data_IF_328996359249
#
_entry.id   IF_328996359249
#
_cell.length_a   1.000
_cell.length_b   1.000
_cell.length_c   1.000
_cell.angle_alpha   90.00
_cell.angle_beta   90.00
_cell.angle_gamma   90.00
#
_symmetry.space_group_name_H-M   'P 1'
#
loop_
_entity.id
_entity.type
_entity.pdbx_description
1 polymer ?
#
# COMPACT_ATOMS: atom_id res chain seq x y z
N UNK A 1 10.98 44.39 29.11
CA UNK A 1 11.79 45.65 27.69
C UNK A 1 12.94 45.90 28.20
N UNK A 2 13.69 45.87 26.97
CA UNK A 2 14.41 46.26 26.53
C UNK A 2 15.15 46.47 25.22
N UNK A 3 14.24 47.18 24.32
CA UNK A 3 14.47 47.88 23.12
C UNK A 3 15.90 48.49 23.29
N UNK A 4 16.63 47.56 22.91
CA UNK A 4 18.03 48.06 22.67
C UNK A 4 17.68 49.04 21.04
N UNK A 5 18.02 50.32 20.78
CA UNK A 5 18.08 50.53 19.52
C UNK A 5 18.99 49.99 18.00
N UNK A 6 18.23 48.65 17.87
CA UNK A 6 19.59 48.06 16.65
C UNK A 6 19.55 49.22 15.34
N UNK A 7 21.15 48.73 15.75
CA UNK A 7 22.33 49.70 14.50
C UNK A 7 21.83 49.75 13.30
N UNK A 8 21.94 51.25 12.49
CA UNK A 8 22.13 50.85 11.09
C UNK A 8 22.26 49.28 10.28
N UNK A 9 23.70 49.20 10.89
CA UNK A 9 24.12 47.35 9.98
C UNK A 9 23.76 46.58 10.17
N UNK A 10 23.26 46.60 12.05
CA UNK A 10 22.33 45.45 12.09
C UNK A 10 20.89 45.33 11.01
N UNK A 11 20.65 46.44 11.09
CA UNK A 11 19.29 46.37 10.16
C UNK A 11 19.36 46.01 8.86
N UNK A 12 20.99 46.42 8.27
CA UNK A 12 21.07 46.14 6.71
C UNK A 12 21.72 44.69 6.99
N UNK A 13 22.08 44.15 8.20
CA UNK A 13 22.53 42.35 7.65
C UNK A 13 20.87 42.06 7.88
N UNK A 14 19.69 41.63 8.51
CA UNK A 14 18.36 41.51 8.92
C UNK A 14 18.33 41.44 7.71
N UNK A 15 18.00 42.43 6.68
CA UNK A 15 17.45 42.53 5.59
C UNK A 15 18.32 42.12 4.19
N UNK A 16 19.70 41.64 3.96
CA UNK A 16 20.11 40.86 3.41
C UNK A 16 20.25 39.48 3.84
N UNK A 17 20.28 39.42 5.15
CA UNK A 17 19.85 37.59 5.43
C UNK A 17 18.47 37.11 5.31
N UNK A 18 17.28 38.37 4.99
CA UNK A 18 16.19 37.46 4.37
C UNK A 18 15.95 37.53 3.11
N UNK A 19 16.37 38.59 2.70
CA UNK A 19 16.96 38.24 1.22
C UNK A 19 17.40 37.11 0.79
N UNK A 20 18.50 36.97 1.17
CA UNK A 20 19.21 35.77 0.68
C UNK A 20 19.00 34.29 1.63
N UNK A 21 17.62 34.42 2.60
CA UNK A 21 16.74 33.26 2.79
C UNK A 21 15.28 32.88 1.61
N UNK A 22 14.70 34.43 1.32
CA UNK A 22 14.07 34.45 0.03
C UNK A 22 14.71 33.87 -0.70
N UNK A 23 16.18 33.81 -1.24
CA UNK A 23 16.53 33.05 -2.36
C UNK A 23 17.27 31.55 -2.29
N UNK A 24 16.57 31.24 -1.05
CA UNK A 24 17.09 29.90 -0.96
C UNK A 24 18.76 29.10 -0.46
N UNK A 25 19.44 30.63 -0.37
CA UNK A 25 20.94 30.54 -0.17
C UNK A 25 21.12 30.39 1.37
N UNK A 26 20.30 30.72 2.02
CA UNK A 26 20.51 30.38 3.51
C UNK A 26 18.94 29.61 4.17
N UNK A 27 19.35 28.97 5.56
CA UNK A 27 18.22 28.02 5.81
C UNK A 27 17.08 29.23 6.95
N UNK A 28 16.12 28.53 6.38
CA UNK A 28 15.15 29.33 7.12
C UNK A 28 14.51 29.57 8.58
N UNK A 29 14.35 30.45 8.60
CA UNK A 29 13.74 31.05 10.23
C UNK A 29 13.13 29.90 11.29
N UNK A 30 13.80 29.59 12.20
CA UNK A 30 13.02 28.30 12.84
C UNK A 30 12.29 28.86 14.41
N UNK A 31 10.60 28.74 14.24
CA UNK A 31 9.83 28.89 15.54
C UNK A 31 11.11 28.61 16.94
N UNK A 32 10.21 28.84 17.98
CA UNK A 32 10.23 28.04 19.02
C UNK A 32 9.82 26.61 19.09
N UNK A 33 9.15 26.80 18.06
CA UNK A 33 8.09 24.54 18.14
C UNK A 33 9.47 24.02 17.51
N UNK A 34 10.68 24.65 16.55
CA UNK A 34 11.71 23.84 15.54
C UNK A 34 11.04 24.05 14.22
N UNK A 35 9.93 24.53 13.99
CA UNK A 35 9.07 24.54 12.89
C UNK A 35 9.89 25.56 11.70
N UNK A 36 10.21 25.16 10.45
CA UNK A 36 10.48 26.33 9.70
C UNK A 36 9.56 27.47 9.67
N UNK A 37 9.75 28.50 9.12
CA UNK A 37 9.04 29.89 9.12
C UNK A 37 9.59 30.27 7.16
N UNK A 38 8.31 29.82 6.83
CA UNK A 38 8.37 30.59 4.99
C UNK A 38 9.42 31.84 4.98
N UNK A 39 10.04 31.87 4.50
CA UNK A 39 10.67 33.37 4.19
C UNK A 39 9.99 34.59 3.18
N UNK A 40 9.05 33.99 2.52
CA UNK A 40 8.19 34.86 1.65
C UNK A 40 6.88 35.88 2.35
N UNK A 41 7.02 35.03 3.82
CA UNK A 41 6.11 35.75 4.10
C UNK A 41 6.16 36.92 4.84
N UNK A 42 5.58 38.20 4.44
CA UNK A 42 5.72 39.39 5.08
C UNK A 42 6.02 39.56 6.67
N UNK A 43 7.19 40.33 7.37
CA UNK A 43 7.24 40.79 8.32
C UNK A 43 6.63 40.62 9.50
N UNK A 44 5.08 41.59 8.85
CA UNK A 44 4.27 42.11 10.12
C UNK A 44 3.44 40.81 10.32
N UNK A 45 3.30 39.50 9.41
CA UNK A 45 2.55 38.31 9.94
C UNK A 45 3.35 37.50 10.75
N UNK A 46 4.98 37.79 10.53
CA UNK A 46 5.85 36.74 11.57
C UNK A 46 5.75 37.67 12.70
N UNK A 47 5.99 38.47 13.07
CA UNK A 47 6.35 39.16 14.16
C UNK A 47 4.96 39.59 14.76
N UNK A 48 5.23 38.85 16.13
CA UNK A 48 3.93 39.09 16.81
C UNK A 48 3.49 40.19 17.90
N UNK A 49 2.35 40.47 17.77
CA UNK A 49 1.90 41.93 17.98
C UNK A 49 3.00 41.76 19.75
N UNK A 50 3.38 43.23 20.74
CA UNK A 50 3.26 43.20 21.44
C UNK A 50 2.74 42.88 22.95
N UNK A 51 1.35 42.46 22.57
CA UNK A 51 0.49 42.30 23.48
C UNK A 51 -0.14 40.74 24.20
N UNK A 52 1.18 39.96 22.84
CA UNK A 52 1.26 38.41 22.97
C UNK A 52 2.55 38.05 23.64
N UNK A 53 3.14 38.96 24.32
CA UNK A 53 4.54 38.49 25.09
C UNK A 53 5.49 37.13 24.35
N UNK A 54 4.90 37.05 22.83
CA UNK A 54 6.06 36.63 22.17
C UNK A 54 7.45 37.22 21.29
N UNK A 55 8.35 37.49 22.15
CA UNK A 55 9.40 37.68 21.91
C UNK A 55 10.31 37.10 20.57
N UNK A 56 10.74 35.79 20.22
CA UNK A 56 10.57 34.90 19.42
C UNK A 56 9.81 35.08 18.07
N UNK A 57 10.35 35.34 16.98
CA UNK A 57 9.20 35.66 15.89
C UNK A 57 8.72 33.95 15.32
N UNK A 58 7.57 34.00 15.32
CA UNK A 58 7.01 32.72 14.98
C UNK A 58 5.32 33.08 14.76
N UNK A 59 4.56 31.85 14.32
CA UNK A 59 3.04 31.93 13.85
C UNK A 59 2.16 31.91 14.63
N UNK A 60 2.18 31.53 15.98
CA UNK A 60 1.28 31.19 17.20
C UNK A 60 0.23 31.96 17.49
N UNK A 61 0.64 32.93 16.98
CA UNK A 61 -0.43 34.39 17.37
C UNK A 61 -1.52 34.44 15.58
N UNK A 62 -1.44 34.04 14.86
CA UNK A 62 -1.81 33.92 13.69
C UNK A 62 -2.71 32.41 13.91
N UNK A 63 -2.06 31.44 14.63
CA UNK A 63 -3.20 30.59 14.87
C UNK A 63 -4.62 30.46 15.14
N UNK A 64 -5.70 30.28 14.88
CA UNK A 64 -6.65 30.51 15.40
C UNK A 64 -7.03 29.84 16.88
N UNK A 65 -7.58 30.56 17.80
CA UNK A 65 -7.57 30.50 19.07
C UNK A 65 -8.83 29.41 19.06
N UNK A 66 -9.72 28.44 19.30
CA UNK A 66 -11.08 28.20 18.86
C UNK A 66 -11.34 28.13 20.72
N UNK A 67 -12.71 28.89 20.67
CA UNK A 67 -13.60 28.61 22.02
C UNK A 67 -13.92 27.01 21.70
N UNK A 68 -13.95 26.46 22.70
CA UNK A 68 -14.40 25.10 22.18
C UNK A 68 -15.94 24.98 21.83
N UNK A 69 -15.97 24.32 20.58
CA UNK A 69 -16.88 24.10 19.40
C UNK A 69 -17.31 23.24 20.35
N UNK A 70 -18.18 23.08 20.92
CA UNK A 70 -19.69 22.10 20.69
C UNK A 70 -20.14 21.63 19.77
N UNK A 71 -20.39 19.88 19.97
CA UNK A 71 -20.41 19.08 18.91
C UNK A 71 -22.26 19.21 18.80
N UNK A 72 -22.45 19.25 17.46
CA UNK A 72 -24.12 19.68 17.08
C UNK A 72 -24.80 18.26 17.57
N UNK A 73 -24.43 17.09 17.49
CA UNK A 73 -25.02 15.84 18.35
C UNK A 73 -25.92 16.17 19.46
N UNK A 74 -24.65 16.66 20.85
CA UNK A 74 -24.70 16.63 21.99
C UNK A 74 -25.91 17.51 22.74
N UNK A 75 -26.00 18.54 22.48
CA UNK A 75 -26.35 19.47 22.69
C UNK A 75 -27.85 20.57 22.72
N UNK A 76 -28.34 20.37 21.02
CA UNK A 76 -29.60 20.87 21.19
C UNK A 76 -31.14 19.74 21.37
N UNK A 77 -31.51 20.21 22.14
CA UNK A 77 -32.81 19.77 22.99
C UNK A 77 -32.71 18.62 24.10
N UNK A 78 -31.19 19.00 24.78
CA UNK A 78 -30.65 18.18 26.00
C UNK A 78 -31.81 18.61 26.46
N UNK A 79 -32.56 17.91 27.80
CA UNK A 79 -33.53 18.13 28.85
C UNK A 79 -32.71 17.84 29.70
N UNK A 80 -32.61 18.93 30.13
CA UNK A 80 -32.28 19.21 31.97
C UNK A 80 -33.75 19.16 32.69
N UNK A 81 -33.47 17.83 32.98
CA UNK A 81 -34.82 17.77 34.39
C UNK A 81 -34.52 18.90 35.85
N UNK A 82 -35.38 19.26 35.78
CA UNK A 82 -35.22 20.44 37.39
C UNK A 82 -36.13 19.59 38.48
N UNK A 83 -35.23 19.65 39.21
CA UNK A 83 -35.49 18.21 40.61
C UNK A 83 -36.23 19.63 41.39
N UNK A 84 -37.29 19.37 41.64
CA UNK A 84 -38.38 19.93 42.54
C UNK A 84 -37.88 19.91 44.26
N UNK A 85 -37.42 21.01 44.49
CA UNK A 85 -37.14 21.12 46.01
C UNK A 85 -38.90 21.40 46.58
N UNK A 86 -38.57 20.96 48.39
CA UNK A 86 -39.95 20.91 48.44
C UNK A 86 -40.66 22.46 48.86
N UNK A 87 -40.08 23.21 48.71
CA UNK A 87 -40.52 24.89 49.08
C UNK A 87 -40.06 26.21 47.47
N UNK A 88 -40.69 25.73 46.15
CA UNK A 88 -40.63 26.71 45.18
C UNK A 88 -42.04 27.08 45.27
N UNK A 89 -41.66 28.72 45.29
CA UNK A 89 -43.24 29.33 45.24
C UNK A 89 -43.57 29.70 43.78
N UNK A 90 -42.95 29.54 43.13
CA UNK A 90 -42.55 29.99 41.50
C UNK A 90 -43.03 28.43 40.25
N UNK A 91 -44.12 27.96 40.45
CA UNK A 91 -44.30 27.36 40.01
C UNK A 91 -45.47 27.64 38.63
N UNK A 92 -46.36 26.74 37.63
CA UNK A 92 -47.09 27.11 36.73
C UNK A 92 -48.26 26.29 37.73
N UNK A 93 -49.07 27.53 37.85
CA UNK A 93 -50.57 26.94 38.81
C UNK A 93 -51.40 26.56 37.98
N UNK A 94 -51.30 26.08 36.92
CA UNK A 94 -51.84 25.21 35.55
C UNK A 94 -52.01 24.06 35.94
N UNK A 95 -50.48 23.13 35.47
CA UNK A 95 -49.90 22.14 35.44
C UNK A 95 -49.50 21.60 36.58
N UNK A 96 -48.73 22.67 37.09
CA UNK A 96 -47.71 22.54 38.52
C UNK A 96 -46.29 22.00 37.69
N UNK A 97 -46.11 22.34 37.02
CA UNK A 97 -44.39 22.17 36.88
C UNK A 97 -43.59 23.93 36.84
N UNK A 98 -42.04 23.39 37.62
CA UNK A 98 -41.40 24.43 37.75
C UNK A 98 -40.83 25.40 36.54
N UNK A 99 -40.88 24.53 35.46
CA UNK A 99 -40.05 24.56 34.60
C UNK A 99 -40.48 25.58 33.40
N UNK A 100 -41.96 26.21 33.73
CA UNK A 100 -42.77 26.95 32.80
C UNK A 100 -43.42 27.86 33.55
N UNK A 101 -44.32 29.35 33.30
CA UNK A 101 -45.06 30.25 34.10
C UNK A 101 -46.24 29.56 33.40
N UNK A 102 -47.29 30.32 34.57
CA UNK A 102 -48.96 29.93 33.72
C UNK A 102 -49.66 30.15 32.02
N UNK A 103 -48.69 31.51 31.78
CA UNK A 103 -49.32 31.65 30.34
C UNK A 103 -48.54 30.98 29.24
N UNK A 104 -47.52 30.52 29.79
CA UNK A 104 -46.79 29.42 28.66
C UNK A 104 -46.96 27.75 28.43
N UNK A 105 -47.63 27.53 29.68
CA UNK A 105 -48.36 26.22 30.05
C UNK A 105 -48.56 25.88 28.73
N UNK A 106 -48.34 24.53 28.07
CA UNK A 106 -48.98 23.98 26.94
C UNK A 106 -50.05 22.99 27.58
N UNK A 107 -50.03 22.58 28.44
CA UNK A 107 -51.70 21.86 28.52
C UNK A 107 -52.69 22.98 28.80
N UNK A 108 -54.17 22.18 28.38
CA UNK A 108 -55.23 22.93 28.58
C UNK A 108 -55.42 23.57 29.59
N UNK A 109 -55.92 24.92 29.83
CA UNK A 109 -56.30 25.48 31.03
C UNK A 109 -57.68 25.13 31.69
N UNK A 110 -57.01 24.77 32.97
CA UNK A 110 -57.91 24.22 34.36
C UNK A 110 -58.49 25.39 34.63
N UNK A 111 -59.89 25.12 34.86
CA UNK A 111 -60.64 26.14 35.73
C UNK A 111 -60.65 26.03 37.10
N UNK A 112 -60.00 24.83 37.99
CA UNK A 112 -59.25 24.80 39.22
C UNK A 112 -57.99 25.15 39.02
N UNK A 113 -57.05 25.78 39.29
CA UNK A 113 -55.77 25.88 39.95
C UNK A 113 -55.36 25.55 41.01
N UNK A 114 -53.87 24.77 40.69
CA UNK A 114 -53.33 23.95 41.68
C UNK A 114 -52.11 25.67 42.39
N UNK A 115 -52.53 25.07 43.75
CA UNK A 115 -52.11 25.70 44.59
C UNK A 115 -50.72 25.62 45.68
N UNK A 116 -50.68 24.51 44.90
CA UNK A 116 -48.85 23.69 45.86
C UNK A 116 -48.50 23.19 44.42
N UNK A 117 -47.61 23.44 44.12
CA UNK A 117 -46.27 22.55 43.16
C UNK A 117 -46.58 21.35 43.46
N UNK A 118 -46.88 20.73 42.22
CA UNK A 118 -47.36 18.57 42.22
C UNK A 118 -45.70 17.96 42.23
N UNK A 119 -45.17 17.13 43.32
CA UNK A 119 -44.24 16.64 43.68
C UNK A 119 -43.40 15.79 42.81
N UNK A 120 -44.71 15.04 42.31
CA UNK A 120 -44.36 13.85 41.41
C UNK A 120 -44.29 14.08 39.77
N UNK A 121 -43.79 15.65 39.69
CA UNK A 121 -43.51 15.81 37.97
C UNK A 121 -42.34 15.12 38.28
N UNK A 122 -41.76 14.28 37.59
CA UNK A 122 -40.43 13.40 37.26
C UNK A 122 -40.23 14.55 35.83
N UNK A 123 -40.79 14.47 35.13
CA UNK A 123 -40.93 14.92 33.61
C UNK A 123 -40.42 16.29 33.70
N UNK A 124 -40.41 17.55 34.55
CA UNK A 124 -39.90 18.71 34.58
C UNK A 124 -38.60 18.75 33.93
N UNK A 125 -38.36 19.08 32.31
CA UNK A 125 -37.37 19.78 31.88
C UNK A 125 -37.38 21.05 31.13
N UNK A 126 -35.89 21.56 31.25
CA UNK A 126 -35.60 22.87 30.55
C UNK A 126 -34.57 22.50 29.30
N UNK A 127 -34.78 22.37 28.26
CA UNK A 127 -34.50 22.66 26.84
C UNK A 127 -33.38 23.69 26.89
N UNK A 128 -31.59 23.62 26.82
CA UNK A 128 -31.12 24.21 26.64
C UNK A 128 -30.63 24.16 25.04
N UNK A 129 -30.85 25.68 24.59
CA UNK A 129 -30.11 26.19 23.14
C UNK A 129 -29.11 26.69 23.26
N UNK A 130 -28.41 25.72 23.14
CA UNK A 130 -26.47 26.36 22.63
C UNK A 130 -26.69 27.05 20.79
N UNK A 131 -25.41 28.00 20.67
CA UNK A 131 -25.02 28.37 19.62
C UNK A 131 -24.50 27.11 18.67
N UNK A 132 -24.78 26.38 17.68
CA UNK A 132 -24.56 25.66 17.12
C UNK A 132 -24.00 26.12 15.80
N UNK A 133 -23.93 27.47 15.55
CA UNK A 133 -23.79 28.09 14.16
C UNK A 133 -25.20 27.65 13.02
N UNK A 134 -24.65 28.48 12.24
CA UNK A 134 -25.47 28.42 11.16
C UNK A 134 -26.00 27.38 10.99
N UNK A 135 -25.42 26.27 10.15
CA UNK A 135 -25.71 24.64 9.78
C UNK A 135 -26.44 23.82 11.32
N UNK A 136 -26.02 24.09 12.19
CA UNK A 136 -26.29 23.45 13.41
C UNK A 136 -27.47 24.13 13.56
N UNK A 137 -27.65 25.29 13.41
CA UNK A 137 -29.03 25.70 13.60
C UNK A 137 -30.34 25.45 12.83
N UNK A 138 -29.62 25.01 11.46
CA UNK A 138 -30.50 25.06 10.24
C UNK A 138 -30.85 23.46 9.77
N UNK A 139 -29.68 22.60 10.59
CA UNK A 139 -29.81 21.49 10.51
C UNK A 139 -31.33 20.26 10.22
N UNK A 140 -32.06 20.04 9.40
CA UNK A 140 -33.44 19.23 9.41
C UNK A 140 -33.27 18.09 9.92
N UNK A 141 -32.07 17.52 10.38
CA UNK A 141 -31.81 16.07 11.26
C UNK A 141 -31.40 16.31 12.87
N UNK A 142 -31.74 17.47 13.06
CA UNK A 142 -31.57 17.69 14.28
C UNK A 142 -32.53 17.06 15.14
N UNK A 143 -31.30 16.35 16.41
CA UNK A 143 -32.40 14.72 17.00
C UNK A 143 -33.06 13.81 16.51
N UNK A 144 -32.14 13.27 15.15
CA UNK A 144 -32.49 12.13 14.09
C UNK A 144 -32.06 11.08 15.16
N UNK A 145 -32.88 10.09 15.53
CA UNK A 145 -32.45 8.94 16.30
C UNK A 145 -32.15 7.81 15.30
N UNK A 146 -30.33 7.85 15.00
CA UNK A 146 -30.39 6.62 14.04
C UNK A 146 -30.96 5.19 13.83
N UNK A 147 -31.71 5.10 15.05
CA UNK A 147 -32.65 3.59 14.94
C UNK A 147 -33.63 3.51 14.22
N UNK A 148 -34.39 4.86 13.96
CA UNK A 148 -35.35 5.17 12.78
C UNK A 148 -35.18 4.50 11.80
N UNK A 149 -34.04 4.49 11.07
CA UNK A 149 -33.66 4.48 9.82
C UNK A 149 -33.71 2.76 9.62
N UNK A 150 -34.12 1.79 10.61
CA UNK A 150 -34.70 0.44 10.82
C UNK A 150 -35.57 0.72 9.68
N UNK A 151 -36.91 1.59 9.69
CA UNK A 151 -37.80 1.08 9.16
C UNK A 151 -37.92 1.18 7.44
N UNK A 152 -36.78 2.00 6.95
CA UNK A 152 -36.12 2.06 6.21
C UNK A 152 -34.96 0.85 5.35
N UNK A 153 -34.86 0.23 6.39
CA UNK A 153 -34.38 -1.15 6.05
C UNK A 153 -35.97 -1.99 5.75
N UNK A 154 -36.37 -1.77 6.11
CA UNK A 154 -37.46 -2.75 6.54
C UNK A 154 -38.73 -2.96 5.16
N UNK A 155 -38.46 -1.77 4.54
CA UNK A 155 -39.29 -1.15 3.26
C UNK A 155 -38.45 -2.17 2.25
N UNK A 156 -37.30 -1.96 2.29
CA UNK A 156 -36.34 -2.11 1.09
C UNK A 156 -36.10 -3.58 1.36
N UNK A 157 -36.28 -4.16 2.32
CA UNK A 157 -36.75 -6.08 2.32
C UNK A 157 -37.76 -6.46 1.87
N UNK A 158 -38.44 -5.60 1.96
CA UNK A 158 -40.46 -6.37 1.52
C UNK A 158 -39.95 -5.81 -0.09
N UNK A 159 -39.80 -4.74 -0.68
CA UNK A 159 -39.47 -4.78 -1.72
C UNK A 159 -38.67 -5.44 -2.84
N UNK A 160 -37.16 -5.94 -2.23
CA UNK A 160 -36.29 -6.91 -2.49
C UNK A 160 -37.73 -8.28 -2.62
N UNK A 161 -38.07 -8.65 -1.63
CA UNK A 161 -38.69 -10.03 -1.51
C UNK A 161 -40.05 -10.26 -2.91
N UNK A 162 -40.74 -9.06 -3.08
CA UNK A 162 -41.61 -8.74 -4.02
C UNK A 162 -40.94 -8.90 -5.52
N UNK A 163 -39.73 -8.38 -6.03
CA UNK A 163 -39.08 -8.29 -6.85
C UNK A 163 -38.28 -9.55 -6.50
N UNK A 164 -38.21 -10.56 -6.02
CA UNK A 164 -37.50 -12.11 -6.11
C UNK A 164 -39.34 -12.81 -6.73
N UNK A 165 -39.68 -12.52 -5.96
CA UNK A 165 -41.53 -13.24 -6.33
C UNK A 165 -42.04 -12.46 -7.70
N UNK A 166 -42.10 -11.76 -8.19
CA UNK A 166 -42.11 -11.35 -9.64
C UNK A 166 -40.73 -11.93 -10.30
N UNK A 167 -39.49 -12.36 -10.58
CA UNK A 167 -38.87 -12.68 -10.85
C UNK A 167 -38.93 -14.30 -11.32
N UNK A 168 -39.28 -14.71 -9.65
CA UNK A 168 -40.05 -15.96 -10.47
C UNK A 168 -41.55 -16.90 -10.78
N UNK A 169 -41.87 -15.93 -10.70
CA UNK A 169 -43.58 -16.10 -11.55
C UNK A 169 -42.91 -15.92 -12.90
N UNK A 170 -42.20 -14.75 -13.43
CA UNK A 170 -41.58 -14.60 -15.04
C UNK A 170 -41.05 -15.78 -15.72
N UNK A 171 -40.28 -16.32 -14.49
CA UNK A 171 -39.28 -17.81 -14.64
C UNK A 171 -40.13 -19.17 -15.46
N UNK A 172 -41.07 -19.01 -13.98
CA UNK A 172 -42.38 -20.20 -14.59
C UNK A 172 -43.08 -19.90 -15.37
N UNK A 173 -43.50 -19.25 -15.79
CA UNK A 173 -44.16 -19.06 -17.13
C UNK A 173 -43.08 -18.74 -18.25
N UNK A 174 -41.91 -18.28 -18.49
CA UNK A 174 -41.01 -18.94 -19.45
C UNK A 174 -40.92 -20.34 -19.53
N UNK A 175 -40.64 -21.05 -18.90
CA UNK A 175 -40.71 -22.81 -18.44
C UNK A 175 -41.98 -23.14 -19.61
N UNK A 176 -43.68 -22.23 -18.65
CA UNK A 176 -44.77 -22.67 -19.13
C UNK A 176 -44.64 -22.83 -20.70
N UNK A 177 -44.57 -21.23 -20.88
CA UNK A 177 -44.59 -21.11 -22.39
C UNK A 177 -43.09 -22.34 -23.57
N UNK A 178 -42.10 -22.59 -22.67
CA UNK A 178 -41.17 -23.56 -23.55
C UNK A 178 -41.56 -25.22 -22.90
N UNK A 179 -42.38 -24.92 -22.22
CA UNK A 179 -42.68 -26.39 -22.88
C UNK A 179 -44.12 -26.61 -23.60
N UNK A 180 -45.12 -25.12 -23.48
CA UNK A 180 -46.21 -25.70 -24.45
C UNK A 180 -45.58 -25.20 -25.83
N UNK A 181 -44.37 -24.78 -26.36
CA UNK A 181 -44.12 -24.36 -27.81
C UNK A 181 -43.15 -26.27 -28.27
N UNK A 182 -42.66 -26.20 -27.09
CA UNK A 182 -41.91 -28.02 -27.46
C UNK A 182 -43.37 -29.44 -27.74
N UNK A 183 -44.16 -28.68 -26.82
CA UNK A 183 -45.36 -30.02 -27.31
C UNK A 183 -46.26 -29.31 -28.38
N UNK A 184 -45.97 -28.45 -29.40
CA UNK A 184 -46.93 -27.51 -30.75
C UNK A 184 -45.93 -28.36 -31.81
N UNK A 185 -44.88 -28.29 -31.30
CA UNK A 185 -43.80 -28.91 -32.28
C UNK A 185 -43.70 -30.45 -32.85
N UNK A 186 -44.32 -31.14 -31.15
CA UNK A 186 -44.31 -32.41 -31.34
C UNK A 186 -45.91 -33.17 -32.51
N UNK A 187 -46.80 -31.57 -32.32
CA UNK A 187 -48.37 -32.16 -32.92
C UNK A 187 -48.52 -32.25 -34.51
N UNK A 188 -47.65 -31.26 -34.95
CA UNK A 188 -47.60 -30.82 -36.68
C UNK A 188 -46.33 -31.99 -37.05
N UNK A 189 -46.07 -33.07 -36.62
CA UNK A 189 -45.11 -33.98 -37.18
C UNK A 189 -45.10 -35.29 -37.33
N UNK A 190 -46.84 -35.30 -38.15
CA UNK A 190 -47.13 -37.04 -38.63
C UNK A 190 -46.79 -36.57 -40.17
N UNK A 191 -45.45 -36.83 -40.60
CA UNK A 191 -45.23 -36.88 -41.95
C UNK A 191 -43.64 -36.87 -41.98
N UNK A 192 -43.54 -38.38 -42.29
CA UNK A 192 -41.61 -38.82 -42.10
C UNK A 192 -40.17 -37.85 -42.79
N UNK A 193 -39.12 -38.34 -42.18
CA UNK A 193 -38.16 -37.87 -42.89
C UNK A 193 -36.89 -37.83 -41.81
N UNK A 194 -35.91 -38.94 -41.76
CA UNK A 194 -35.05 -38.86 -41.17
C UNK A 194 -33.63 -38.11 -41.26
N UNK A 195 -33.25 -37.36 -40.35
CA UNK A 195 -31.93 -37.28 -40.28
C UNK A 195 -31.07 -36.93 -38.83
N UNK A 196 -30.54 -37.92 -38.12
CA UNK A 196 -29.20 -37.46 -37.24
C UNK A 196 -28.18 -36.09 -37.24
N UNK A 197 -28.64 -35.52 -35.90
CA UNK A 197 -27.38 -34.92 -35.57
C UNK A 197 -27.73 -34.17 -34.07
N UNK A 198 -26.66 -35.02 -33.49
CA UNK A 198 -25.99 -33.93 -32.11
C UNK A 198 -26.75 -33.73 -30.65
N UNK A 199 -26.55 -34.65 -29.64
CA UNK A 199 -26.66 -34.04 -28.25
C UNK A 199 -26.14 -32.97 -27.92
N UNK A 200 -26.62 -31.67 -28.12
CA UNK A 200 -26.64 -30.18 -27.25
C UNK A 200 -26.80 -30.82 -25.83
N UNK A 201 -25.98 -31.12 -24.77
CA UNK A 201 -26.17 -30.83 -23.81
C UNK A 201 -26.33 -29.41 -22.97
N UNK A 202 -27.71 -28.86 -22.73
CA UNK A 202 -27.80 -27.66 -22.91
C UNK A 202 -28.09 -27.78 -21.23
N UNK A 203 -26.72 -27.61 -21.10
CA UNK A 203 -25.60 -27.29 -19.43
C UNK A 203 -25.48 -25.22 -19.59
N UNK A 204 -26.87 -25.29 -19.80
CA UNK A 204 -26.55 -23.36 -19.34
C UNK A 204 -26.34 -23.34 -18.07
N UNK A 205 -25.23 -22.58 -17.88
CA UNK A 205 -25.28 -21.98 -16.62
C UNK A 205 -25.99 -21.12 -16.13
N UNK A 206 -26.79 -21.66 -14.78
CA UNK A 206 -27.35 -20.65 -14.11
C UNK A 206 -26.40 -19.89 -13.51
N UNK A 207 -25.30 -18.70 -13.62
CA UNK A 207 -25.33 -17.94 -12.73
C UNK A 207 -24.31 -16.95 -13.97
N UNK A 208 -24.74 -15.35 -13.65
CA UNK A 208 -25.14 -14.38 -14.26
C UNK A 208 -25.64 -13.58 -15.36
N UNK A 209 -27.52 -13.89 -14.98
CA UNK A 209 -27.82 -12.47 -15.79
C UNK A 209 -28.58 -11.37 -14.02
N UNK A 210 -27.88 -11.04 -13.62
CA UNK A 210 -28.28 -10.04 -13.05
C UNK A 210 -27.16 -8.36 -13.39
N UNK A 211 -27.88 -8.31 -14.72
CA UNK A 211 -27.17 -6.81 -15.34
C UNK A 211 -27.27 -7.13 -16.79
N UNK A 212 -28.03 -7.59 -17.43
CA UNK A 212 -27.49 -6.72 -18.97
C UNK A 212 -29.13 -6.47 -19.53
N UNK A 213 -29.50 -5.44 -19.42
CA UNK A 213 -30.15 -4.79 -20.27
C UNK A 213 -29.68 -3.23 -21.49
N UNK A 214 -27.89 -3.52 -21.49
CA UNK A 214 -27.28 -2.83 -22.69
C UNK A 214 -26.21 -3.63 -22.96
N UNK A 215 -26.15 -4.94 -23.48
CA UNK A 215 -25.37 -5.62 -24.77
C UNK A 215 -25.87 -6.54 -25.55
N UNK A 216 -27.01 -6.35 -26.44
CA UNK A 216 -27.12 -6.75 -27.72
C UNK A 216 -26.32 -5.73 -28.76
N UNK A 217 -25.50 -5.93 -29.08
CA UNK A 217 -24.12 -5.74 -30.24
C UNK A 217 -24.04 -6.65 -30.52
N UNK A 218 -24.85 -7.35 -30.95
CA UNK A 218 -23.89 -8.94 -32.06
C UNK A 218 -23.39 -8.69 -32.99
N UNK A 219 -21.95 -9.15 -33.15
CA UNK A 219 -21.40 -9.46 -34.75
C UNK A 219 -22.48 -10.00 -35.95
N UNK A 220 -21.74 -9.40 -36.94
CA UNK A 220 -22.32 -9.36 -37.92
C UNK A 220 -22.65 -9.14 -38.98
N UNK A 221 -21.46 -8.79 -40.17
CA UNK A 221 -21.27 -8.38 -41.30
C UNK A 221 -22.56 -9.11 -41.80
N UNK A 222 -22.90 -7.75 -43.51
CA UNK A 222 -23.84 -8.29 -44.53
C UNK A 222 -25.35 -8.05 -44.07
N UNK A 223 -25.91 -6.81 -44.11
CA UNK A 223 -26.54 -6.62 -45.24
C UNK A 223 -27.57 -4.77 -46.14
N UNK A 224 -27.00 -4.84 -47.34
CA UNK A 224 -27.13 -3.62 -47.32
C UNK A 224 -29.12 -3.51 -48.41
N UNK A 225 -29.95 -2.68 -47.72
CA UNK A 225 -30.64 -1.43 -48.21
C UNK A 225 -31.90 -1.79 -47.48
N UNK A 226 -32.47 -0.29 -47.30
CA UNK A 226 -33.31 0.50 -47.98
C UNK A 226 -34.55 0.18 -46.54
N UNK A 227 -34.74 1.19 -45.71
CA UNK A 227 -35.56 1.98 -45.28
C UNK A 227 -35.64 2.94 -44.95
N UNK A 228 -36.24 4.13 -45.76
CA UNK A 228 -35.66 5.84 -45.20
C UNK A 228 -37.32 6.19 -44.11
N UNK A 229 -36.53 6.41 -42.86
CA UNK A 229 -37.33 7.39 -42.20
C UNK A 229 -36.98 6.87 -40.62
N UNK A 230 -35.85 8.10 -39.83
CA UNK A 230 -35.44 8.61 -38.72
C UNK A 230 -34.11 7.69 -38.91
N UNK A 231 -32.90 7.95 -38.88
CA UNK A 231 -31.50 8.03 -38.99
C UNK A 231 -30.83 8.68 -37.57
N UNK A 232 -31.64 8.89 -37.09
CA UNK A 232 -31.15 9.53 -35.96
C UNK A 232 -31.17 9.11 -34.11
N UNK A 233 -32.02 8.21 -34.31
CA UNK A 233 -32.01 7.60 -32.87
C UNK A 233 -31.15 6.57 -32.51
N UNK A 234 -30.48 5.89 -33.52
CA UNK A 234 -29.58 4.33 -33.42
C UNK A 234 -28.32 5.19 -32.78
N UNK A 235 -27.59 6.24 -32.79
CA UNK A 235 -26.52 7.04 -32.55
C UNK A 235 -26.48 7.53 -30.99
N UNK A 236 -27.42 7.57 -30.38
CA UNK A 236 -27.71 8.32 -29.06
C UNK A 236 -27.14 7.55 -28.07
N UNK A 237 -26.78 6.21 -27.70
CA UNK A 237 -26.75 5.32 -26.96
C UNK A 237 -25.45 4.75 -27.49
N UNK A 238 -24.13 5.34 -26.92
CA UNK A 238 -23.22 4.77 -25.84
C UNK A 238 -22.47 5.48 -25.94
N UNK A 239 -22.48 7.05 -24.70
CA UNK A 239 -21.24 7.57 -23.52
C UNK A 239 -21.33 6.40 -23.06
N UNK A 240 -20.30 5.27 -23.21
CA UNK A 240 -19.70 4.82 -22.52
C UNK A 240 -18.31 5.83 -21.98
N UNK A 241 -18.22 5.43 -20.50
CA UNK A 241 -17.03 6.45 -19.74
C UNK A 241 -16.00 6.09 -20.39
N UNK A 242 -15.20 6.81 -20.60
CA UNK A 242 -14.30 6.69 -21.45
C UNK A 242 -13.07 6.39 -20.39
N UNK A 243 -13.39 6.05 -19.08
CA UNK A 243 -12.37 5.86 -18.10
C UNK A 243 -12.52 4.05 -17.89
N UNK A 244 -11.26 3.45 -18.31
CA UNK A 244 -11.46 1.86 -18.45
C UNK A 244 -11.45 1.45 -17.03
N UNK A 245 -12.13 0.96 -16.29
CA UNK A 245 -12.26 0.30 -15.50
C UNK A 245 -11.57 -0.60 -14.28
N UNK A 246 -10.94 -1.40 -15.59
CA UNK A 246 -9.69 -2.44 -15.06
C UNK A 246 -8.94 -1.52 -14.29
N UNK A 247 -8.56 -0.38 -15.02
CA UNK A 247 -7.37 0.30 -14.91
C UNK A 247 -7.32 1.26 -14.00
N UNK A 248 -6.53 1.02 -12.62
CA UNK A 248 -6.81 1.17 -11.45
C UNK A 248 -5.86 2.65 -11.03
N UNK A 249 -6.32 4.02 -10.75
CA UNK A 249 -5.81 4.98 -10.53
C UNK A 249 -4.60 5.05 -10.32
N UNK A 250 -3.27 5.41 -10.56
CA UNK A 250 -2.19 5.47 -9.39
C UNK A 250 -1.97 5.57 -8.15
N UNK A 251 -2.85 6.83 -7.17
CA UNK A 251 -3.25 7.21 -6.37
C UNK A 251 -3.92 6.05 -5.22
N UNK A 252 -4.48 5.36 -5.87
CA UNK A 252 -5.80 4.25 -5.68
C UNK A 252 -4.92 2.66 -4.96
N UNK A 253 -3.57 2.38 -5.53
CA UNK A 253 -2.34 1.78 -4.95
C UNK A 253 -2.60 1.62 -3.68
N UNK A 254 -2.23 2.86 -3.03
CA UNK A 254 -1.87 2.73 -2.02
C UNK A 254 -3.20 3.62 -0.99
N UNK A 255 -3.95 3.50 0.06
CA UNK A 255 -4.37 4.51 0.55
C UNK A 255 -3.78 5.28 1.52
N UNK A 256 -3.20 4.83 1.99
CA UNK A 256 -1.68 5.01 3.55
C UNK A 256 -0.99 6.21 3.03
N UNK A 257 -1.60 7.41 4.05
CA UNK A 257 -1.33 9.05 3.34
C UNK A 257 0.15 8.53 2.91
N UNK A 258 1.20 8.44 4.07
CA UNK A 258 2.41 8.03 3.67
C UNK A 258 3.42 7.05 2.93
N UNK A 259 2.36 6.82 1.82
CA UNK A 259 3.16 5.79 0.41
C UNK A 259 3.59 6.68 -0.43
N UNK A 260 3.14 6.95 -1.65
CA UNK A 260 3.87 7.68 -2.88
C UNK A 260 3.23 8.80 -3.19
N UNK A 261 3.84 9.83 -3.31
CA UNK A 261 3.39 11.18 -3.70
C UNK A 261 2.91 10.90 -4.92
N UNK A 262 1.52 11.36 -4.86
CA UNK A 262 1.21 11.28 -6.95
C UNK A 262 0.66 13.01 -6.60
N UNK A 263 1.37 13.48 -8.20
CA UNK A 263 1.16 14.93 -8.89
C UNK A 263 -0.19 14.67 -9.67
N UNK A 264 -1.02 15.22 -9.41
CA UNK A 264 -2.42 15.39 -10.17
C UNK A 264 -2.47 16.10 -10.89
N UNK A 265 -1.17 17.03 -11.40
CA UNK A 265 -0.76 17.58 -12.47
C UNK A 265 -0.20 17.30 -13.22
N UNK A 266 0.90 16.53 -13.28
CA UNK A 266 0.86 15.64 -13.88
C UNK A 266 0.78 14.10 -14.18
N UNK A 267 -0.04 13.69 -13.46
CA UNK A 267 -0.51 12.52 -13.37
C UNK A 267 0.60 11.62 -13.20
N UNK A 268 1.66 12.00 -12.57
CA UNK A 268 2.91 11.10 -12.35
C UNK A 268 3.31 10.82 -10.84
N UNK A 269 3.43 9.10 -10.65
CA UNK A 269 3.81 8.80 -9.18
C UNK A 269 4.96 7.97 -9.20
N UNK A 270 6.51 9.28 -9.00
CA UNK A 270 7.66 8.56 -8.69
C UNK A 270 8.24 7.25 -8.03
N UNK A 271 7.85 7.23 -6.95
CA UNK A 271 7.80 6.15 -6.35
C UNK A 271 7.54 5.03 -6.35
N UNK A 272 7.51 4.05 -5.87
CA UNK A 272 6.70 2.49 -5.96
C UNK A 272 5.54 2.62 -4.40
N UNK A 273 4.37 2.64 -4.80
CA UNK A 273 3.20 2.76 -3.64
C UNK A 273 3.82 2.10 -2.19
N UNK A 274 4.07 0.90 -2.85
CA UNK A 274 4.67 -0.55 -1.56
C UNK A 274 5.63 -0.56 -0.96
N UNK A 275 6.18 0.36 -1.31
CA UNK A 275 8.08 0.55 -0.50
C UNK A 275 8.10 0.28 0.29
N UNK A 276 7.16 0.54 1.26
CA UNK A 276 7.19 0.79 2.96
C UNK A 276 5.87 -0.52 3.58
N UNK A 277 5.71 -1.36 2.42
CA UNK A 277 4.72 -2.27 3.15
C UNK A 277 5.59 -3.25 2.58
N UNK A 278 6.19 -3.60 3.50
CA UNK A 278 7.12 -4.79 3.86
C UNK A 278 7.06 -6.22 2.81
N UNK A 279 7.71 -6.61 2.28
CA UNK A 279 8.27 -7.63 1.31
C UNK A 279 6.86 -8.55 1.51
N UNK A 280 6.19 -8.80 0.26
CA UNK A 280 5.39 -10.22 -0.24
C UNK A 280 4.76 -9.94 -1.30
N UNK A 281 5.41 -8.69 -2.32
CA UNK A 281 4.39 -8.99 -3.81
C UNK A 281 5.42 -9.82 -4.01
N UNK A 282 5.58 -11.07 -4.78
CA UNK A 282 5.91 -11.68 -5.68
C UNK A 282 6.28 -10.68 -7.05
N UNK A 283 7.28 -10.18 -7.92
CA UNK A 283 7.22 -9.71 -8.81
C UNK A 283 6.25 -9.69 -10.15
N UNK A 284 5.56 -10.44 -9.74
CA UNK A 284 4.77 -11.00 -10.84
C UNK A 284 3.67 -10.42 -10.45
N UNK A 285 2.50 -9.40 -9.39
CA UNK A 285 1.66 -9.21 -8.59
C UNK A 285 1.93 -7.91 -8.72
N UNK A 286 3.36 -7.29 -8.99
CA UNK A 286 3.06 -5.56 -8.25
C UNK A 286 2.77 -4.98 -9.92
N UNK A 287 1.85 -4.48 -10.07
CA UNK A 287 1.55 -4.09 -11.63
C UNK A 287 2.40 -2.66 -11.75
N UNK A 288 2.14 -1.87 -10.79
CA UNK A 288 2.89 -0.96 -10.64
C UNK A 288 4.05 -0.24 -9.77
N UNK A 289 5.71 -0.14 -10.10
CA UNK A 289 6.50 0.33 -9.56
C UNK A 289 7.48 1.13 -9.52
N UNK A 290 5.92 2.13 -10.12
CA UNK A 290 6.47 3.74 -9.73
C UNK A 290 7.15 3.89 -11.56
N UNK A 291 7.20 5.46 -11.34
CA UNK A 291 7.95 6.00 -12.65
C UNK A 291 9.60 5.92 -12.77
N UNK A 292 10.03 5.72 -11.28
CA UNK A 292 11.48 5.84 -11.68
C UNK A 292 11.59 4.66 -11.71
N UNK A 293 11.05 3.65 -11.53
CA UNK A 293 11.50 2.20 -12.02
C UNK A 293 12.00 2.11 -13.63
N UNK A 294 10.41 2.20 -14.09
CA UNK A 294 10.13 2.33 -15.70
C UNK A 294 11.19 3.13 -16.48
N UNK A 295 11.26 4.82 -16.00
CA UNK A 295 12.94 5.36 -16.43
C UNK A 295 13.72 4.71 -16.53
N UNK A 296 14.26 3.87 -16.00
CA UNK A 296 16.12 3.75 -15.40
C UNK A 296 15.97 2.01 -15.99
N UNK A 297 14.84 1.45 -16.15
CA UNK A 297 14.70 -0.14 -17.11
C UNK A 297 15.25 -0.07 -18.34
N UNK A 298 15.94 -1.34 -18.87
CA UNK A 298 16.13 -1.40 -20.07
C UNK A 298 16.94 -0.40 -21.01
N UNK A 299 16.53 -0.26 -22.29
CA UNK A 299 17.06 0.55 -23.49
C UNK A 299 17.67 1.98 -22.64
N UNK A 300 16.77 2.36 -21.53
CA UNK A 300 17.41 3.90 -21.16
C UNK A 300 18.81 3.58 -20.43
N UNK A 301 19.13 2.62 -19.79
CA UNK A 301 20.34 2.33 -19.27
C UNK A 301 21.79 2.03 -20.43
N UNK A 302 21.27 1.43 -21.53
CA UNK A 302 21.86 1.00 -22.46
C UNK A 302 22.29 2.34 -23.28
N UNK A 303 21.25 3.56 -23.60
CA UNK A 303 21.59 4.78 -23.94
C UNK A 303 22.21 5.56 -23.19
N UNK A 304 22.43 5.50 -22.22
CA UNK A 304 23.22 6.17 -20.66
C UNK A 304 24.55 5.55 -20.74
N UNK A 305 24.68 4.21 -20.78
CA UNK A 305 25.97 3.85 -21.37
C UNK A 305 26.69 4.18 -22.48
N UNK A 306 26.19 4.04 -23.64
CA UNK A 306 26.40 5.06 -24.59
C UNK A 306 27.03 6.33 -24.74
N UNK A 307 26.13 6.93 -23.90
CA UNK A 307 26.41 8.33 -23.83
C UNK A 307 27.87 8.66 -22.94
N UNK A 308 27.54 7.95 -21.83
CA UNK A 308 28.91 8.16 -21.08
C UNK A 308 30.07 7.51 -21.66
N UNK A 309 30.01 6.22 -23.18
CA UNK A 309 31.20 6.10 -23.78
C UNK A 309 31.68 6.98 -24.71
N UNK A 310 30.85 7.56 -25.44
CA UNK A 310 31.11 9.27 -26.26
C UNK A 310 31.72 9.93 -25.18
N UNK A 311 31.40 10.25 -24.00
CA UNK A 311 32.46 11.20 -23.42
C UNK A 311 33.47 10.92 -22.89
N UNK A 312 34.12 9.37 -22.67
CA UNK A 312 35.18 8.75 -22.46
C UNK A 312 35.75 8.68 -23.94
N UNK A 313 35.43 8.72 -25.40
CA UNK A 313 36.18 8.44 -26.35
C UNK A 313 36.13 10.17 -26.71
N UNK A 314 35.57 11.00 -26.66
CA UNK A 314 35.80 12.38 -26.97
C UNK A 314 36.80 12.72 -25.92
N UNK A 315 36.98 12.40 -24.81
CA UNK A 315 38.33 12.59 -23.93
C UNK A 315 39.21 12.19 -24.35
N UNK A 316 39.33 10.49 -25.21
CA UNK A 316 40.86 10.52 -25.79
C UNK A 316 40.77 11.00 -27.21
N UNK A 317 40.09 12.04 -27.19
CA UNK A 317 40.55 12.65 -28.75
C UNK A 317 39.47 11.85 -29.97
N UNK A 318 38.98 10.90 -29.81
CA UNK A 318 38.05 11.09 -31.07
C UNK A 318 37.01 11.76 -31.13
N UNK A 319 36.63 12.01 -32.57
CA UNK A 319 35.52 12.98 -32.30
C UNK A 319 34.03 11.83 -32.91
N UNK A 320 33.59 11.81 -31.69
CA UNK A 320 32.18 10.82 -31.64
C UNK A 320 31.76 11.05 -31.08
N UNK A 321 30.05 11.42 -31.14
CA UNK A 321 28.85 12.19 -30.63
C UNK A 321 27.92 11.24 -30.65
N UNK A 322 27.17 11.59 -29.36
CA UNK A 322 26.03 10.56 -28.90
C UNK A 322 24.70 10.92 -30.18
N UNK A 323 24.53 12.12 -29.76
CA UNK A 323 23.34 12.81 -30.82
C UNK A 323 23.68 13.52 -32.65
N UNK A 324 24.85 12.99 -32.90
CA UNK A 324 25.03 13.54 -34.04
C UNK A 324 25.79 12.88 -35.06
N UNK A 325 26.12 11.55 -34.20
CA UNK A 325 26.81 10.40 -34.75
C UNK A 325 26.60 8.98 -34.17
N UNK A 326 25.22 8.55 -34.25
CA UNK A 326 24.82 7.38 -33.26
C UNK A 326 25.20 6.49 -33.81
N UNK A 327 25.09 5.89 -35.02
CA UNK A 327 25.61 4.67 -35.55
C UNK A 327 26.59 4.57 -35.29
N UNK A 328 27.52 5.64 -35.72
CA UNK A 328 28.99 4.97 -35.65
C UNK A 328 29.10 4.89 -34.24
N UNK A 329 28.76 5.83 -33.07
CA UNK A 329 29.35 5.33 -31.65
C UNK A 329 28.78 4.16 -31.14
N UNK A 330 27.28 3.92 -32.23
CA UNK A 330 26.98 2.34 -31.64
C UNK A 330 27.97 1.31 -31.97
N UNK A 331 28.21 1.17 -33.22
CA UNK A 331 29.26 -0.23 -34.24
C UNK A 331 30.92 0.39 -33.35
N UNK A 332 31.16 1.40 -33.15
CA UNK A 332 32.85 1.37 -31.74
C UNK A 332 32.12 1.13 -30.60
N UNK A 333 31.34 0.85 -30.06
CA UNK A 333 30.55 0.18 -28.80
C UNK A 333 30.81 -0.84 -28.59
N UNK A 334 29.77 -1.51 -29.56
CA UNK A 334 30.28 -2.95 -29.99
C UNK A 334 31.12 -3.44 -30.12
N UNK A 335 32.27 -2.92 -30.72
CA UNK A 335 33.75 -3.26 -31.38
C UNK A 335 34.41 -3.08 -29.85
N UNK A 336 34.42 -2.51 -29.19
CA UNK A 336 34.61 -1.75 -27.76
C UNK A 336 34.46 -2.88 -26.75
N UNK A 337 33.00 -3.52 -26.73
CA UNK A 337 32.52 -4.72 -25.53
C UNK A 337 32.51 -5.65 -26.42
N UNK A 338 33.32 -6.22 -27.74
CA UNK A 338 33.78 -7.46 -28.21
C UNK A 338 35.64 -7.29 -27.65
N UNK A 339 36.09 -6.25 -27.84
CA UNK A 339 37.16 -5.89 -27.73
C UNK A 339 37.76 -6.40 -25.77
N UNK A 340 36.36 -5.28 -25.05
CA UNK A 340 36.69 -5.39 -23.41
C UNK A 340 36.64 -7.50 -23.01
N UNK A 341 35.50 -8.15 -23.65
CA UNK A 341 35.22 -9.40 -23.01
C UNK A 341 36.84 -10.12 -23.59
N UNK A 342 37.40 -9.62 -24.43
CA UNK A 342 38.81 -10.84 -25.09
C UNK A 342 40.06 -9.98 -23.81
N UNK A 343 39.56 -8.64 -23.78
CA UNK A 343 40.76 -7.92 -22.51
C UNK A 343 40.27 -8.83 -21.40
N UNK A 344 39.30 -8.90 -20.74
CA UNK A 344 38.81 -9.54 -19.29
C UNK A 344 39.64 -11.30 -19.62
N UNK A 345 38.70 -11.81 -20.67
CA UNK A 345 39.47 -13.41 -20.62
C UNK A 345 41.75 -13.22 -20.64
N UNK A 346 42.01 -12.63 -21.64
CA UNK A 346 42.83 -12.61 -21.15
C UNK A 346 43.54 -12.10 -19.56
N UNK A 347 43.37 -10.94 -19.51
CA UNK A 347 43.02 -10.98 -17.45
C UNK A 347 43.11 -11.95 -16.59
N UNK A 348 41.74 -13.00 -16.82
CA UNK A 348 41.34 -14.00 -16.58
C UNK A 348 42.43 -14.47 -16.00
N UNK A 349 43.20 -15.37 -17.61
CA UNK A 349 44.13 -16.51 -17.86
C UNK A 349 45.75 -16.06 -16.96
N UNK A 350 46.21 -14.14 -17.33
CA UNK A 350 47.21 -13.89 -16.13
C UNK A 350 46.78 -14.01 -15.22
N UNK A 351 45.93 -14.01 -14.80
CA UNK A 351 45.79 -14.44 -13.24
C UNK A 351 45.79 -15.53 -13.05
N UNK A 352 45.35 -16.67 -13.57
CA UNK A 352 45.46 -18.19 -13.18
C UNK A 352 46.97 -18.66 -13.33
N UNK A 353 47.58 -17.85 -14.50
CA UNK A 353 49.31 -17.81 -14.54
C UNK A 353 50.28 -17.97 -13.32
N UNK A 354 49.32 -16.18 -13.31
CA UNK A 354 50.32 -15.88 -12.20
C UNK A 354 50.39 -16.25 -10.37
N UNK A 355 48.61 -16.84 -10.58
CA UNK A 355 48.39 -17.54 -8.91
C UNK A 355 48.56 -19.01 -9.33
N UNK A 356 49.07 -19.63 -9.99
CA UNK A 356 49.44 -20.91 -10.63
C UNK A 356 48.25 -21.81 -10.04
N UNK A 357 46.83 -21.42 -10.48
CA UNK A 357 45.58 -22.34 -10.18
C UNK A 357 45.17 -22.55 -11.53
N UNK A 358 46.13 -23.08 -12.50
CA UNK A 358 45.21 -23.89 -13.11
C UNK A 358 44.76 -25.64 -13.27
N UNK A 359 45.49 -25.78 -12.41
CA UNK A 359 44.66 -26.94 -11.97
C UNK A 359 43.16 -27.13 -10.78
N UNK A 360 42.65 -26.25 -11.09
CA UNK A 360 41.64 -26.03 -10.17
C UNK A 360 40.15 -25.94 -11.10
N UNK A 361 40.46 -25.24 -11.84
CA UNK A 361 40.09 -24.07 -13.16
C UNK A 361 38.84 -25.91 -13.60
N UNK A 362 39.67 -27.05 -13.58
CA UNK A 362 39.80 -27.50 -14.74
C UNK A 362 39.14 -29.18 -13.89
N UNK A 363 38.78 -28.90 -12.56
CA UNK A 363 38.42 -29.81 -11.67
C UNK A 363 36.91 -29.57 -11.01
N UNK A 364 36.38 -28.23 -11.38
CA UNK A 364 34.98 -27.69 -10.42
C UNK A 364 34.05 -28.15 -11.69
N UNK A 365 33.74 -28.87 -12.88
CA UNK A 365 32.75 -29.36 -13.46
C UNK A 365 31.72 -30.89 -12.10
N UNK A 366 32.63 -31.36 -11.53
CA UNK A 366 32.62 -32.30 -10.80
C UNK A 366 32.67 -32.41 -9.32
N UNK A 367 33.29 -31.52 -8.72
CA UNK A 367 34.15 -31.24 -6.85
C UNK A 367 33.78 -30.19 -6.50
N UNK A 368 32.72 -29.99 -6.04
CA UNK A 368 32.92 -28.49 -5.12
C UNK A 368 33.83 -28.98 -3.58
N UNK A 369 35.02 -29.11 -3.71
CA UNK A 369 36.11 -29.23 -2.88
C UNK A 369 36.48 -26.94 -2.69
N UNK A 370 35.73 -26.09 -2.22
CA UNK A 370 36.09 -24.86 -2.05
C UNK A 370 37.09 -24.69 -1.17
N UNK A 371 38.09 -24.57 -1.71
CA UNK A 371 39.35 -24.05 -1.17
C UNK A 371 39.28 -23.14 0.19
N UNK A 372 38.90 -23.67 1.33
CA UNK A 372 38.67 -23.48 2.44
C UNK A 372 39.95 -22.47 3.05
N UNK A 373 40.29 -20.78 2.84
CA UNK A 373 41.22 -20.75 3.60
C UNK A 373 40.58 -20.59 4.99
N UNK A 374 41.94 -21.01 5.64
CA UNK A 374 41.72 -21.52 7.18
C UNK A 374 41.09 -20.41 8.41
N UNK A 375 41.47 -19.45 7.68
CA UNK A 375 41.18 -17.91 8.31
C UNK A 375 39.76 -17.69 7.92
N UNK A 376 38.38 -17.70 9.15
CA UNK A 376 37.08 -17.29 8.69
C UNK A 376 37.88 -15.77 9.29
N UNK A 377 37.26 -14.73 8.32
CA UNK A 377 37.18 -13.07 8.31
C UNK A 377 36.56 -13.35 9.60
N UNK A 378 36.10 -12.81 10.80
CA UNK A 378 35.03 -12.23 11.58
C UNK A 378 34.90 -10.87 12.11
N UNK A 379 34.28 -10.45 11.15
CA UNK A 379 34.25 -8.78 11.86
C UNK A 379 33.35 -9.02 13.08
N UNK A 380 33.62 -8.25 13.89
CA UNK A 380 33.06 -8.15 15.47
C UNK A 380 31.51 -7.51 15.45
N UNK A 381 30.78 -8.03 14.86
CA UNK A 381 29.41 -7.60 15.29
C UNK A 381 28.88 -7.46 16.63
N UNK A 382 28.09 -6.70 17.37
CA UNK A 382 27.41 -6.80 18.57
C UNK A 382 26.76 -8.15 18.64
N UNK A 383 26.55 -8.47 19.83
CA UNK A 383 26.27 -9.84 20.10
C UNK A 383 24.79 -10.17 19.39
N UNK A 384 24.15 -9.17 19.32
CA UNK A 384 22.79 -9.91 18.87
C UNK A 384 22.34 -9.53 17.62
N UNK A 385 23.65 -9.40 16.74
CA UNK A 385 23.41 -9.57 15.21
C UNK A 385 23.99 -11.42 14.53
N UNK A 386 24.53 -12.13 15.85
CA UNK A 386 25.19 -13.06 15.69
C UNK A 386 24.17 -14.92 14.90
N UNK A 387 24.69 -14.64 13.41
CA UNK A 387 23.73 -15.34 12.91
C UNK A 387 23.47 -16.61 13.39
N UNK A 388 23.29 -17.76 13.60
CA UNK A 388 23.48 -18.80 14.40
C UNK A 388 23.11 -20.13 13.18
N UNK A 389 23.11 -19.89 11.68
CA UNK A 389 22.98 -20.59 11.02
C UNK A 389 24.45 -21.37 10.07
N UNK A 390 25.36 -20.48 10.67
CA UNK A 390 26.58 -20.92 10.14
C UNK A 390 26.88 -22.48 10.72
N UNK A 391 27.19 -23.07 9.98
CA UNK A 391 28.26 -24.25 10.28
C UNK A 391 29.30 -24.14 10.85
N UNK A 392 29.51 -24.92 12.21
CA UNK A 392 30.87 -24.77 12.49
C UNK A 392 32.05 -25.90 11.68
N UNK A 393 32.52 -25.33 10.79
CA UNK A 393 33.59 -26.37 10.07
C UNK A 393 34.36 -27.17 11.23
N UNK A 394 34.65 -28.58 10.78
CA UNK A 394 34.93 -30.05 12.05
C UNK A 394 36.44 -29.59 11.45
N UNK A 395 36.91 -29.10 12.19
CA UNK A 395 38.61 -28.81 11.69
C UNK A 395 39.12 -30.84 11.30
N UNK A 396 40.10 -31.07 10.39
CA UNK A 396 40.80 -32.33 10.26
C UNK A 396 42.27 -32.50 10.34
N UNK A 397 42.72 -33.18 10.99
CA UNK A 397 44.05 -32.83 11.56
C UNK A 397 45.09 -33.50 10.04
N UNK A 398 46.23 -32.81 10.20
CA UNK A 398 46.83 -33.12 9.25
C UNK A 398 47.50 -34.14 9.13
N UNK A 399 47.54 -35.46 9.35
CA UNK A 399 47.86 -36.86 9.37
C UNK A 399 46.24 -37.69 9.16
N UNK A 400 46.70 -38.72 8.02
CA UNK A 400 45.41 -39.54 7.85
C UNK A 400 45.22 -40.23 8.97
N UNK A 401 44.10 -40.15 9.67
CA UNK A 401 43.94 -40.60 10.90
C UNK A 401 42.95 -42.03 10.63
N UNK A 402 42.84 -42.92 10.93
CA UNK A 402 42.10 -44.38 10.84
C UNK A 402 42.51 -45.22 9.75
N UNK A 403 43.94 -45.55 9.15
CA UNK A 403 44.41 -45.93 8.08
C UNK A 403 44.47 -47.65 8.94
N UNK A 404 43.62 -48.39 8.79
CA UNK A 404 43.56 -49.95 8.69
C UNK A 404 44.48 -50.48 7.86
N UNK A 405 45.57 -50.87 8.10
CA UNK A 405 46.53 -51.85 7.12
C UNK A 405 46.16 -53.03 7.10
N UNK A 406 46.49 -54.54 6.40
CA UNK A 406 46.35 -55.73 5.99
C UNK A 406 44.90 -55.78 7.05
N UNK A 407 43.99 -55.53 7.10
CA UNK A 407 43.11 -55.81 7.50
C UNK A 407 42.52 -55.87 8.98
N UNK A 408 43.12 -55.24 9.52
CA UNK A 408 42.94 -54.83 11.36
C UNK A 408 42.07 -53.82 11.24
N UNK A 409 41.07 -53.93 12.60
CA UNK A 409 40.35 -53.09 12.45
C UNK A 409 40.15 -52.37 13.63
N UNK A 410 41.64 -52.01 13.81
CA UNK A 410 41.97 -51.20 14.39
C UNK A 410 43.94 -50.43 14.23
N UNK A 411 44.11 -48.90 14.60
CA UNK A 411 44.99 -48.25 13.72
C UNK A 411 46.10 -48.90 14.67
N UNK A 412 47.64 -48.92 13.96
CA UNK A 412 48.66 -49.88 14.82
C UNK A 412 48.97 -48.42 15.67
N UNK A 413 49.44 -48.93 17.15
CA UNK A 413 49.81 -47.97 18.23
C UNK A 413 48.56 -47.98 18.79
N UNK A 414 47.36 -48.65 18.50
CA UNK A 414 46.27 -49.09 19.67
C UNK A 414 46.44 -49.63 20.64
N UNK A 415 47.44 -50.62 20.72
CA UNK A 415 48.16 -51.47 22.01
C UNK A 415 49.13 -51.06 22.40
N UNK A 416 49.89 -51.42 23.51
CA UNK A 416 50.83 -51.20 23.92
C UNK A 416 51.27 -52.65 24.90
N UNK A 417 52.15 -53.30 24.83
CA UNK A 417 52.63 -54.73 25.14
C UNK A 417 53.65 -53.84 26.27
N UNK A 418 53.24 -54.66 27.60
CA UNK A 418 54.29 -53.92 28.72
C UNK A 418 55.19 -54.51 28.68
N UNK A 419 55.32 -56.10 28.49
CA UNK A 419 56.32 -56.87 28.93
C UNK A 419 57.43 -56.82 27.86
N UNK A 420 57.15 -56.44 26.35
CA UNK A 420 57.77 -56.54 25.18
C UNK A 420 58.28 -54.90 24.87
N UNK A 421 57.46 -54.04 25.68
CA UNK A 421 57.86 -52.73 25.25
C UNK A 421 57.84 -51.82 24.13
N UNK A 422 56.53 -52.88 22.98
CA UNK A 422 56.38 -52.43 22.14
C UNK A 422 55.24 -52.18 21.65
N UNK A 423 54.63 -51.07 20.73
CA UNK A 423 53.43 -50.74 20.18
C UNK A 423 52.90 -52.02 19.39
N UNK A 424 51.76 -51.93 19.31
CA UNK A 424 50.83 -53.30 18.45
C UNK A 424 49.59 -52.84 18.01
N UNK A 425 48.78 -53.44 17.46
CA UNK A 425 47.41 -53.57 16.93
C UNK A 425 46.56 -53.87 18.33
N UNK A 426 45.21 -53.21 18.61
CA UNK A 426 44.44 -53.69 19.57
C UNK A 426 43.28 -54.68 19.18
N UNK A 427 43.14 -55.22 17.71
CA UNK A 427 42.54 -56.57 17.71
C UNK A 427 43.36 -57.40 17.90
N UNK A 428 44.42 -57.93 16.99
CA UNK A 428 45.04 -59.30 17.71
C UNK A 428 46.10 -59.18 18.31
N UNK A 429 46.41 -58.54 19.16
CA UNK A 429 47.66 -57.76 19.66
C UNK A 429 49.26 -58.01 19.42
N UNK A 430 49.09 -58.51 18.14
CA UNK A 430 50.43 -58.40 16.86
C UNK A 430 51.09 -56.91 17.34
N UNK A 431 52.37 -57.02 17.45
CA UNK A 431 53.27 -55.91 17.89
C UNK A 431 53.96 -55.47 16.36
N UNK A 432 53.94 -56.59 15.17
CA UNK A 432 54.96 -56.42 13.99
C UNK A 432 53.31 -55.48 12.74
N UNK A 433 54.00 -54.11 12.41
CA UNK A 433 53.37 -53.47 11.60
C UNK A 433 52.76 -54.44 10.83
N UNK A 434 53.34 -55.04 9.80
CA UNK A 434 52.96 -55.72 8.27
C UNK A 434 52.79 -56.87 8.38
N UNK A 435 52.20 -57.27 9.56
CA UNK A 435 51.66 -58.84 9.95
C UNK A 435 50.35 -58.59 9.48
N UNK A 436 49.59 -59.68 8.56
CA UNK A 436 47.83 -59.76 8.67
C UNK A 436 47.52 -59.95 9.88
N UNK A 437 46.21 -59.52 10.06
CA UNK A 437 45.09 -59.94 11.19
C UNK A 437 44.69 -61.62 11.57
N UNK A 438 45.69 -62.27 12.69
CA UNK A 438 44.99 -63.02 12.85
C UNK A 438 44.06 -63.31 13.48
N UNK A 439 43.11 -62.39 14.16
CA UNK A 439 41.79 -62.52 14.55
C UNK A 439 40.74 -62.03 13.04
N UNK A 440 40.47 -62.56 11.85
CA UNK A 440 39.19 -62.38 11.50
C UNK A 440 37.98 -62.46 12.24
#
# INVERSE_FOLDING_TARGET
MNTKNVTREEKKKEKELNEARKAGKIEALKDEEGNDINPHMPQYIIKAPWYLNQTAPGLKHQRYKGTDKVKIEEERNKKVYVKNLKNVSDFCKNCGSTAHKEKDCLERTRKKKLNFANRDNEDDFVCLTQDLGYDGNRDRWVGYNPDNFEHVYKEYEKIVEEKKKRKAEELKQKYEKKATSGKKQRIDGAGGGDANDQSGSDSDNEEDEIDDDARKATTGAEDTQKSSGNTNEKHRNVARNLRIREDTAKYLYNLSLNSAFYDPKSRSMREDPFAGTGKNLHDDNNHYKGENYYNNTDEAIESKKLEIFAWETYKRGENVHFNAQPTQLELLYREFLSKKKKLIKKKEEDILKTYKCENVASKDATAGEELTQSEVYTEYKPVDQVDPKVKRIKIMSRYEEDIHLFDHSSVFGSYYDRDKKKWGYRCCRSTNKFEKCSSV
#
